data_IF_106870956035
#
_entry.id   IF_106870956035
#
_cell.length_a   1.000
_cell.length_b   1.000
_cell.length_c   1.000
_cell.angle_alpha   90.00
_cell.angle_beta   90.00
_cell.angle_gamma   90.00
#
_symmetry.space_group_name_H-M   'P 1'
#
loop_
_entity.id
_entity.type
_entity.pdbx_description
1 polymer ?
#
# COMPACT_ATOMS: atom_id res chain seq x y z
N UNK A 1 -0.31 33.17 8.53
CA UNK A 1 0.23 31.85 7.94
C UNK A 1 -0.80 31.26 6.81
N UNK A 2 -1.43 32.04 6.00
CA UNK A 2 -1.98 31.58 4.32
C UNK A 2 -0.87 31.68 3.78
N UNK A 3 -0.23 30.78 2.71
CA UNK A 3 0.24 30.78 1.25
C UNK A 3 1.31 29.71 1.49
N UNK A 4 1.43 28.44 2.38
CA UNK A 4 2.16 27.79 2.71
C UNK A 4 2.17 26.62 2.11
N UNK A 5 2.35 26.19 0.69
CA UNK A 5 1.83 24.42 0.21
C UNK A 5 2.47 23.42 1.23
N UNK A 6 1.40 22.64 1.72
CA UNK A 6 1.40 21.73 2.69
C UNK A 6 2.46 20.78 2.08
N UNK A 7 3.76 20.30 3.16
CA UNK A 7 4.72 18.99 2.37
C UNK A 7 3.64 17.54 2.90
N UNK A 8 3.84 16.30 2.35
CA UNK A 8 3.89 15.34 2.46
C UNK A 8 4.74 14.37 2.96
N UNK A 9 4.32 13.66 3.79
CA UNK A 9 4.89 11.80 3.79
C UNK A 9 3.48 10.96 3.48
N UNK A 10 3.90 10.15 2.63
CA UNK A 10 3.45 8.88 2.73
C UNK A 10 4.30 7.81 2.95
N UNK A 11 3.95 7.38 4.08
CA UNK A 11 4.07 6.03 4.70
C UNK A 11 3.65 4.82 4.45
N UNK A 12 3.85 3.69 3.31
CA UNK A 12 3.64 2.54 3.36
C UNK A 12 4.60 1.79 3.38
N UNK A 13 3.65 0.21 4.19
CA UNK A 13 4.40 -0.80 4.18
C UNK A 13 3.84 -2.17 3.11
N UNK A 14 4.52 -3.16 3.48
CA UNK A 14 4.52 -4.33 2.34
C UNK A 14 3.89 -5.38 3.16
N UNK A 15 3.08 -5.68 2.97
CA UNK A 15 1.92 -7.01 3.24
C UNK A 15 1.43 -7.09 4.78
N UNK A 16 1.52 -6.13 5.14
CA UNK A 16 0.84 -5.73 6.37
C UNK A 16 -0.87 -6.20 6.85
N UNK A 17 -0.86 -6.32 7.93
CA UNK A 17 -2.56 -7.29 8.25
C UNK A 17 -3.09 -5.59 8.99
N UNK A 18 -4.43 -6.10 8.44
CA UNK A 18 -5.03 -4.77 9.46
C UNK A 18 -4.84 -5.44 10.74
N UNK A 19 -4.86 -6.40 11.23
CA UNK A 19 -4.50 -6.57 12.91
C UNK A 19 -3.08 -6.80 13.35
N UNK A 20 -2.25 -6.00 12.77
CA UNK A 20 -1.33 -6.20 12.57
C UNK A 20 -0.56 -4.52 13.26
N UNK A 21 -1.59 -3.65 13.56
CA UNK A 21 -1.33 -2.54 14.46
C UNK A 21 -1.85 -2.05 15.78
N UNK A 22 -1.75 -1.36 16.82
CA UNK A 22 -2.29 -0.59 17.81
C UNK A 22 -4.29 -0.30 17.67
N UNK A 23 -3.62 0.64 16.49
CA UNK A 23 -5.16 1.95 16.46
C UNK A 23 -5.73 0.92 15.57
N UNK A 24 -6.41 -0.15 15.07
CA UNK A 24 -7.08 -0.50 14.55
C UNK A 24 -6.95 -1.84 15.13
N UNK A 25 -6.72 -2.27 16.75
CA UNK A 25 -6.94 -3.10 17.58
C UNK A 25 -6.54 -4.37 17.84
N UNK A 26 -5.53 -4.07 16.57
CA UNK A 26 -4.26 -5.41 16.87
C UNK A 26 -4.18 -5.90 18.31
N UNK A 27 -3.54 -7.15 18.37
CA UNK A 27 -3.59 -8.27 19.63
C UNK A 27 -1.79 -8.50 19.01
N UNK A 28 -1.00 -8.03 20.05
CA UNK A 28 0.23 -8.96 20.21
C UNK A 28 1.61 -7.96 19.22
N UNK A 29 1.04 -7.03 19.10
CA UNK A 29 2.20 -6.11 18.10
C UNK A 29 1.94 -4.31 18.50
N UNK A 30 3.23 -4.41 19.45
CA UNK A 30 2.95 -3.11 20.22
C UNK A 30 3.80 -1.80 19.09
N UNK A 31 2.55 -0.70 18.79
CA UNK A 31 2.85 0.24 17.92
C UNK A 31 2.93 1.37 17.94
N UNK A 32 3.48 1.88 19.36
CA UNK A 32 3.06 3.28 19.93
C UNK A 32 3.42 4.39 18.97
N UNK A 33 4.02 4.63 18.03
CA UNK A 33 4.41 5.54 17.53
C UNK A 33 3.46 5.51 16.34
N UNK A 34 2.99 4.26 15.99
CA UNK A 34 1.54 4.28 14.63
C UNK A 34 0.45 4.85 15.37
N UNK A 35 0.23 4.46 16.47
CA UNK A 35 -0.72 4.61 17.78
C UNK A 35 -0.96 6.02 18.33
N UNK A 36 -0.02 6.57 18.23
CA UNK A 36 0.14 8.05 18.43
C UNK A 36 -0.13 9.38 17.10
N UNK A 37 0.53 8.60 16.36
CA UNK A 37 0.15 9.33 14.08
C UNK A 37 -1.53 8.98 14.54
N UNK A 38 -1.84 8.05 14.40
CA UNK A 38 -3.05 7.83 14.49
C UNK A 38 -4.08 8.87 15.39
N UNK A 39 -4.08 8.71 16.32
CA UNK A 39 -4.22 9.62 17.72
C UNK A 39 -4.78 10.90 17.27
N UNK A 40 -3.62 11.07 16.67
CA UNK A 40 -3.13 12.97 16.39
C UNK A 40 -3.70 13.14 14.92
N UNK A 41 -4.41 12.47 14.45
CA UNK A 41 -5.25 12.63 12.81
C UNK A 41 -6.60 11.57 13.20
N UNK A 42 -7.24 11.37 12.12
CA UNK A 42 -8.23 10.29 11.84
C UNK A 42 -7.66 8.89 11.31
N UNK A 43 -8.03 7.98 11.87
CA UNK A 43 -8.57 6.39 11.19
C UNK A 43 -9.43 6.24 10.47
N UNK A 44 -8.50 5.53 9.47
CA UNK A 44 -9.94 5.02 8.44
C UNK A 44 -10.10 3.52 8.74
N UNK A 45 -11.80 3.80 9.59
CA UNK A 45 -12.29 2.34 9.49
C UNK A 45 -12.40 1.08 8.44
N UNK A 46 -12.34 1.83 6.83
CA UNK A 46 -13.00 1.05 5.95
C UNK A 46 -11.97 1.74 4.72
N UNK A 47 -10.64 1.36 5.00
CA UNK A 47 -9.40 1.38 3.85
C UNK A 47 -9.04 0.40 2.88
N UNK A 48 -9.24 0.70 1.75
CA UNK A 48 -8.85 -0.42 0.92
C UNK A 48 -7.60 -0.20 0.02
N UNK A 49 -6.54 -1.36 -0.09
CA UNK A 49 -6.08 -1.51 -1.35
C UNK A 49 -6.69 -1.50 -2.61
N UNK A 50 -6.51 -1.30 -3.61
CA UNK A 50 -6.61 -0.95 -4.97
C UNK A 50 -6.63 -2.66 -5.61
N UNK A 51 -5.54 -3.56 -5.22
CA UNK A 51 -5.55 -4.77 -5.09
C UNK A 51 -5.04 -5.18 -3.98
N UNK A 52 -5.05 -6.90 -4.17
CA UNK A 52 -4.54 -7.64 -2.89
C UNK A 52 -3.44 -7.96 -3.19
N UNK A 53 -2.53 -7.34 -3.90
CA UNK A 53 -1.31 -7.83 -4.67
C UNK A 53 -0.14 -6.06 -4.44
N UNK A 54 0.91 -6.11 -3.88
CA UNK A 54 1.71 -4.94 -3.92
C UNK A 54 1.63 -3.90 -5.57
N UNK A 55 2.52 -4.92 -7.03
CA UNK A 55 1.85 -3.90 -8.00
C UNK A 55 1.21 -2.74 -8.04
N UNK A 56 -0.29 -4.15 -8.25
CA UNK A 56 -1.10 -2.93 -8.50
C UNK A 56 -1.25 -1.56 -7.93
N UNK A 57 -1.34 -2.64 -6.59
CA UNK A 57 -2.07 -1.00 -5.54
C UNK A 57 -0.62 0.39 -5.51
N UNK A 58 0.35 0.08 -5.42
CA UNK A 58 1.21 0.81 -5.30
C UNK A 58 1.18 1.68 -6.61
N UNK A 59 0.66 1.05 -8.11
CA UNK A 59 0.17 1.99 -9.46
C UNK A 59 -1.04 3.14 -8.49
N UNK A 60 -1.94 2.53 -8.11
CA UNK A 60 -3.45 3.32 -8.01
C UNK A 60 -2.87 4.14 -6.96
N UNK A 61 -2.19 4.18 -6.23
CA UNK A 61 -1.53 5.24 -4.86
C UNK A 61 -1.19 6.07 -6.11
N UNK A 62 0.20 6.01 -6.46
CA UNK A 62 1.02 6.36 -7.40
C UNK A 62 0.34 7.59 -8.02
N UNK A 63 -1.23 7.15 -9.10
CA UNK A 63 -1.89 7.06 -10.23
C UNK A 63 -3.15 7.82 -10.06
N UNK A 64 -3.84 7.64 -8.93
CA UNK A 64 -4.95 8.19 -8.54
C UNK A 64 -5.94 7.18 -9.02
N UNK A 65 -5.82 6.29 -9.91
CA UNK A 65 -6.03 5.38 -11.31
C UNK A 65 -6.67 3.87 -10.28
N UNK A 66 -7.75 3.25 -11.43
CA UNK A 66 -7.68 1.70 -11.09
C UNK A 66 -6.20 0.87 -11.02
N UNK A 67 -5.81 -0.21 -11.23
CA UNK A 67 -4.67 -0.27 -11.32
C UNK A 67 -5.05 -0.91 -13.16
N UNK A 68 -5.95 -1.68 -13.36
CA UNK A 68 -5.78 -1.98 -14.85
C UNK A 68 -5.90 -0.77 -15.86
N UNK A 69 -6.28 0.56 -15.24
CA UNK A 69 -6.64 2.00 -16.24
C UNK A 69 -4.87 2.51 -16.01
N UNK A 70 -4.12 2.27 -15.29
CA UNK A 70 -2.63 2.45 -14.80
C UNK A 70 -1.87 1.94 -15.33
N UNK A 71 -1.97 0.85 -16.29
CA UNK A 71 -1.45 -0.19 -17.01
C UNK A 71 -0.52 -1.67 -15.97
N UNK A 72 -1.09 -1.90 -14.87
CA UNK A 72 -0.41 -2.73 -13.52
C UNK A 72 -1.56 -3.59 -13.09
N UNK A 73 -2.09 -4.17 -13.56
CA UNK A 73 -3.14 -4.91 -12.89
C UNK A 73 -2.43 -6.47 -12.39
N UNK A 74 -1.33 -7.11 -12.20
CA UNK A 74 -0.27 -8.08 -11.85
C UNK A 74 0.91 -7.72 -10.98
N UNK A 75 1.24 -8.40 -10.70
CA UNK A 75 2.46 -8.27 -9.91
C UNK A 75 3.84 -8.25 -11.24
N UNK A 76 4.35 -7.34 -10.97
CA UNK A 76 5.77 -7.08 -11.97
C UNK A 76 6.87 -7.72 -11.46
N UNK A 77 7.21 -8.82 -12.79
CA UNK A 77 8.57 -9.40 -12.33
C UNK A 77 10.15 -8.23 -11.81
N UNK A 78 10.91 -8.87 -11.63
CA UNK A 78 12.05 -7.97 -11.24
C UNK A 78 13.26 -8.11 -11.72
N UNK A 79 13.59 -8.74 -13.44
CA UNK A 79 14.28 -8.85 -14.04
C UNK A 79 15.58 -7.43 -14.07
N UNK A 80 16.37 -6.92 -14.41
CA UNK A 80 16.88 -5.75 -15.02
C UNK A 80 16.60 -5.34 -16.50
N UNK A 81 16.13 -4.41 -16.58
CA UNK A 81 15.36 -3.20 -17.90
C UNK A 81 13.99 -4.20 -17.97
N UNK A 82 13.35 -4.70 -17.19
CA UNK A 82 12.06 -4.70 -17.19
C UNK A 82 10.87 -3.40 -17.16
N UNK A 83 10.32 -3.64 -18.03
CA UNK A 83 9.39 -2.35 -18.17
C UNK A 83 8.13 -2.71 -17.15
N UNK A 84 7.52 -1.55 -16.31
CA UNK A 84 6.81 -1.46 -15.37
C UNK A 84 5.18 -0.57 -15.71
N UNK A 85 5.24 0.39 -14.82
CA UNK A 85 4.43 1.28 -14.70
C UNK A 85 4.56 2.26 -16.11
N UNK A 86 3.64 2.10 -17.10
CA UNK A 86 3.92 3.22 -18.49
C UNK A 86 4.01 5.03 -17.87
N UNK A 87 4.63 5.16 -19.07
CA UNK A 87 4.74 6.66 -18.90
C UNK A 87 3.47 7.23 -18.51
N UNK A 88 2.76 7.95 -17.68
CA UNK A 88 1.77 9.00 -17.29
C UNK A 88 2.08 9.89 -15.70
N UNK A 89 1.15 10.59 -15.75
CA UNK A 89 1.03 11.75 -14.55
C UNK A 89 0.95 11.02 -13.75
N UNK A 90 1.44 10.95 -12.68
CA UNK A 90 1.73 10.75 -11.21
C UNK A 90 1.08 11.65 -10.27
N UNK A 91 1.00 11.23 -9.25
CA UNK A 91 1.16 12.29 -7.96
C UNK A 91 2.55 12.78 -7.75
N UNK A 92 3.42 12.05 -7.78
CA UNK A 92 4.76 12.69 -7.92
C UNK A 92 5.14 13.81 -8.58
N UNK A 93 4.85 13.36 -10.22
CA UNK A 93 5.21 14.06 -11.22
C UNK A 93 4.32 15.81 -11.11
N UNK A 94 3.08 15.62 -10.77
CA UNK A 94 2.01 16.95 -10.65
C UNK A 94 2.75 17.40 -9.40
N UNK A 95 3.11 16.89 -8.00
CA UNK A 95 3.86 17.53 -7.66
C UNK A 95 5.42 18.58 -7.28
N UNK A 96 5.80 17.73 -8.21
CA UNK A 96 7.28 18.32 -8.60
C UNK A 96 7.06 19.71 -9.43
N UNK A 97 5.95 19.19 -10.84
CA UNK A 97 5.17 20.23 -11.82
C UNK A 97 5.02 21.37 -10.68
N UNK A 98 4.67 21.25 -9.89
CA UNK A 98 4.22 22.31 -8.39
C UNK A 98 5.37 22.58 -7.68
N UNK A 99 6.73 22.47 -8.26
CA UNK A 99 7.50 23.00 -7.28
C UNK A 99 7.88 22.00 -5.94
N UNK A 100 7.14 21.00 -5.57
CA UNK A 100 7.42 20.46 -4.30
C UNK A 100 9.07 19.53 -5.00
N UNK A 101 10.04 19.54 -4.21
CA UNK A 101 11.11 18.63 -3.80
C UNK A 101 10.85 16.71 -3.43
N UNK A 102 10.82 16.02 -4.67
CA UNK A 102 9.91 14.93 -4.21
C UNK A 102 11.25 13.73 -4.09
N UNK A 103 10.84 12.74 -3.39
CA UNK A 103 11.95 11.84 -2.59
C UNK A 103 10.95 10.34 -2.90
N UNK A 104 11.54 9.46 -2.64
CA UNK A 104 11.04 8.06 -2.61
C UNK A 104 12.32 7.16 -2.07
N UNK A 105 11.75 6.65 -0.59
CA UNK A 105 12.81 5.88 -0.11
C UNK A 105 12.12 4.41 0.11
N UNK A 106 12.97 3.02 -0.22
CA UNK A 106 12.54 1.97 -0.19
C UNK A 106 11.87 1.38 -0.94
N UNK A 107 11.68 0.38 -1.34
CA UNK A 107 10.47 -0.40 -2.28
C UNK A 107 9.75 0.15 -3.91
N UNK A 108 10.22 0.25 -4.59
CA UNK A 108 9.84 0.25 -5.66
C UNK A 108 8.47 -0.01 -6.44
N UNK A 109 8.86 -1.24 -6.60
CA UNK A 109 7.95 -2.42 -7.61
C UNK A 109 7.27 -2.24 -8.45
N UNK A 110 7.54 -0.99 -9.62
CA UNK A 110 6.59 -0.97 -10.80
C UNK A 110 7.71 -0.25 -11.52
N UNK A 111 8.52 -1.39 -11.96
CA UNK A 111 9.50 -1.71 -13.10
C UNK A 111 11.25 -1.65 -12.84
N UNK A 112 12.06 -2.02 -13.50
CA UNK A 112 13.75 -2.23 -13.17
C UNK A 112 13.81 -1.10 -14.60
N UNK A 113 13.13 -0.68 -15.79
CA UNK A 113 14.11 -0.47 -17.04
C UNK A 113 14.13 1.37 -15.85
N UNK A 114 15.04 1.76 -17.10
CA UNK A 114 15.50 3.63 -16.90
C UNK A 114 13.70 4.29 -17.09
N UNK A 115 12.74 4.10 -18.07
CA UNK A 115 11.71 5.00 -17.99
C UNK A 115 10.43 3.97 -17.12
N UNK A 116 10.71 3.11 -16.36
CA UNK A 116 9.51 2.93 -15.22
C UNK A 116 10.59 3.00 -14.01
N UNK A 117 11.53 3.54 -13.99
CA UNK A 117 12.11 3.89 -12.83
C UNK A 117 11.55 5.06 -11.90
N UNK A 118 11.58 4.95 -10.57
CA UNK A 118 11.68 6.32 -9.82
C UNK A 118 11.70 7.75 -10.31
N UNK A 119 12.46 7.61 -10.96
CA UNK A 119 12.75 9.52 -11.90
C UNK A 119 11.85 9.13 -12.59
N UNK A 120 11.75 8.55 -13.82
CA UNK A 120 10.57 8.86 -15.00
C UNK A 120 9.77 8.85 -14.36
N UNK A 121 9.53 9.01 -12.78
CA UNK A 121 7.88 8.87 -12.34
C UNK A 121 7.73 9.66 -11.33
N UNK A 122 8.69 11.51 -11.51
CA UNK A 122 8.78 12.03 -11.03
C UNK A 122 9.37 12.50 -9.59
N UNK A 123 10.22 11.19 -9.53
CA UNK A 123 10.91 11.05 -8.15
C UNK A 123 12.36 12.05 -8.14
N UNK A 124 12.59 12.81 -7.66
CA UNK A 124 14.18 13.96 -7.95
C UNK A 124 15.08 13.09 -7.12
N UNK A 125 14.68 12.49 -5.73
CA UNK A 125 15.79 11.87 -5.42
C UNK A 125 15.12 9.92 -5.12
N UNK A 126 15.77 9.01 -5.29
CA UNK A 126 15.77 7.69 -4.59
C UNK A 126 16.62 6.99 -3.81
N UNK A 127 16.11 6.37 -2.96
CA UNK A 127 17.28 5.33 -2.50
C UNK A 127 16.13 3.93 -2.11
N UNK A 128 16.86 2.90 -2.42
CA UNK A 128 15.77 1.71 -2.05
C UNK A 128 16.10 0.68 -3.21
N UNK A 129 15.33 -0.22 -3.78
CA UNK A 129 15.14 -1.07 -4.45
C UNK A 129 14.20 -1.31 -5.53
N UNK A 130 14.10 -1.84 -6.56
CA UNK A 130 13.09 -1.80 -7.72
C UNK A 130 12.27 -2.89 -7.67
N UNK A 131 13.37 -4.06 -7.23
CA UNK A 131 12.11 -5.30 -7.06
C UNK A 131 10.62 -5.51 -6.42
N UNK A 132 10.41 -6.75 -6.04
CA UNK A 132 9.16 -6.68 -5.50
C UNK A 132 9.71 -7.25 -3.84
N UNK A 133 10.57 -7.76 -3.52
CA UNK A 133 11.01 -8.19 -2.28
C UNK A 133 13.24 -8.27 -2.86
N UNK A 134 13.98 -7.78 -1.55
CA UNK A 134 14.76 -8.05 -1.31
C UNK A 134 15.14 -8.68 0.04
N UNK A 135 16.39 -9.71 0.63
CA UNK A 135 16.71 -9.50 1.36
C UNK A 135 17.25 -8.46 2.31
N UNK A 136 16.77 -8.27 4.03
CA UNK A 136 16.79 -7.15 4.85
C UNK A 136 18.41 -6.86 5.09
N UNK A 137 19.31 -7.58 4.87
CA UNK A 137 21.02 -7.74 4.92
C UNK A 137 21.70 -7.68 3.62
N UNK A 138 21.47 -8.47 2.61
CA UNK A 138 21.95 -8.93 1.77
C UNK A 138 22.01 -7.64 0.46
N UNK A 139 20.71 -7.38 0.86
CA UNK A 139 19.56 -6.19 -0.47
C UNK A 139 19.69 -7.26 -1.90
N UNK A 140 20.06 -8.35 -1.87
CA UNK A 140 19.55 -9.32 -2.67
C UNK A 140 18.43 -10.10 -2.89
N UNK A 141 17.61 -9.50 -4.43
CA UNK A 141 16.39 -10.40 -4.83
C UNK A 141 16.67 -11.60 -5.25
N UNK A 142 16.45 -12.88 -4.11
CA UNK A 142 16.38 -14.44 -4.44
C UNK A 142 15.09 -15.03 -4.59
N UNK A 143 14.28 -14.15 -5.36
CA UNK A 143 13.37 -14.87 -6.11
C UNK A 143 13.73 -15.93 -6.87
N UNK A 144 13.92 -15.36 -7.77
CA UNK A 144 14.59 -16.52 -9.01
C UNK A 144 16.73 -16.99 -7.85
N UNK A 145 16.36 -18.51 -7.94
CA UNK A 145 17.73 -18.56 -7.24
C UNK A 145 18.81 -19.24 -7.52
N UNK A 146 18.22 -19.21 -9.08
CA UNK A 146 19.06 -19.83 -10.23
C UNK A 146 19.71 -18.25 -10.78
N UNK A 147 19.74 -17.12 -10.47
CA UNK A 147 19.80 -15.89 -11.18
C UNK A 147 19.74 -14.52 -9.75
N UNK A 148 20.21 -14.88 -8.37
CA UNK A 148 20.05 -13.73 -7.48
C UNK A 148 20.47 -12.61 -7.99
N UNK A 149 19.87 -11.38 -8.09
CA UNK A 149 20.48 -10.23 -8.09
C UNK A 149 20.15 -9.13 -6.98
N UNK A 150 21.63 -8.57 -7.00
CA UNK A 150 21.70 -7.13 -6.17
C UNK A 150 20.96 -6.15 -6.02
N UNK A 151 20.28 -5.80 -5.84
CA UNK A 151 19.11 -4.81 -5.86
C UNK A 151 19.23 -3.52 -4.98
N UNK A 152 19.61 -2.52 -4.60
CA UNK A 152 20.42 -1.42 -3.71
C UNK A 152 20.86 -0.11 -4.17
N UNK A 153 20.13 0.89 -4.65
CA UNK A 153 20.31 2.16 -5.17
C UNK A 153 20.20 3.16 -4.50
N UNK A 154 21.06 3.94 -5.07
CA UNK A 154 21.31 5.85 -4.71
C UNK A 154 20.67 6.27 -6.16
N UNK A 155 20.30 6.76 -6.03
CA UNK A 155 19.21 7.18 -7.54
C UNK A 155 19.18 6.34 -8.48
N UNK A 156 20.19 6.44 -9.46
CA UNK A 156 20.62 5.50 -10.84
C UNK A 156 21.61 4.86 -10.62
N UNK A 157 22.35 4.84 -9.31
CA UNK A 157 24.06 4.22 -9.14
C UNK A 157 23.50 2.98 -7.94
N UNK A 158 23.70 2.25 -8.32
CA UNK A 158 23.54 0.96 -7.72
C UNK A 158 24.64 0.69 -6.27
N UNK A 159 24.40 0.59 -5.14
CA UNK A 159 24.75 0.66 -4.02
C UNK A 159 24.97 -0.75 -3.11
N UNK A 160 26.32 -0.64 -2.24
CA UNK A 160 26.29 -1.78 -1.57
C UNK A 160 26.56 -1.99 0.11
N UNK A 161 25.34 -2.34 1.12
CA UNK A 161 25.85 -2.21 1.93
C UNK A 161 25.22 -3.26 3.01
N UNK A 162 25.74 -3.96 2.69
CA UNK A 162 25.61 -5.52 3.13
C UNK A 162 25.91 -5.93 4.78
N UNK A 163 25.19 -6.16 5.72
CA UNK A 163 24.77 -6.44 6.79
C UNK A 163 24.00 -5.36 7.73
N UNK A 164 24.26 -4.03 7.09
CA UNK A 164 23.15 -2.81 7.48
C UNK A 164 21.12 -3.20 6.92
N UNK A 165 20.29 -2.96 7.78
CA UNK A 165 19.18 -3.70 8.34
C UNK A 165 18.48 -2.65 7.15
N UNK A 166 17.96 -2.69 6.19
CA UNK A 166 17.66 -2.16 5.23
C UNK A 166 16.10 -1.32 6.06
N UNK A 167 15.09 -1.21 6.80
CA UNK A 167 14.33 -0.92 7.24
C UNK A 167 15.03 0.13 8.04
N UNK A 168 15.59 0.50 8.47
CA UNK A 168 16.85 1.60 9.32
C UNK A 168 17.27 2.10 8.31
N UNK A 169 17.62 1.53 6.97
CA UNK A 169 18.77 2.28 6.38
C UNK A 169 17.54 3.56 5.58
N UNK A 170 16.55 2.61 5.45
CA UNK A 170 15.09 3.54 4.45
C UNK A 170 14.63 4.57 5.41
N UNK A 171 14.26 4.47 6.94
CA UNK A 171 14.52 5.34 8.13
C UNK A 171 15.10 6.81 8.19
N UNK A 172 16.25 6.10 7.93
CA UNK A 172 18.00 7.30 7.66
C UNK A 172 17.92 8.35 6.41
N UNK A 173 17.44 7.19 5.54
CA UNK A 173 17.19 8.30 4.75
C UNK A 173 16.24 9.15 4.28
N UNK A 174 15.44 8.35 4.68
CA UNK A 174 13.96 9.49 5.29
C UNK A 174 14.04 10.84 5.82
N UNK A 175 14.67 10.59 7.01
CA UNK A 175 15.28 11.71 7.48
C UNK A 175 16.41 12.58 7.32
N UNK A 176 17.12 12.24 6.58
CA UNK A 176 18.12 13.03 5.95
C UNK A 176 17.49 13.71 4.52
N UNK A 177 16.53 13.20 3.72
CA UNK A 177 15.92 13.91 2.91
C UNK A 177 15.14 14.97 3.65
N UNK A 178 14.48 14.59 4.56
CA UNK A 178 13.41 15.84 5.41
C UNK A 178 14.66 16.95 5.98
N UNK A 179 15.75 16.82 6.70
CA UNK A 179 17.11 17.75 7.12
C UNK A 179 17.01 18.48 6.03
N UNK A 180 17.56 18.25 4.59
CA UNK A 180 18.20 18.33 3.53
C UNK A 180 17.39 19.68 2.73
N UNK A 181 16.09 18.82 2.92
CA UNK A 181 15.08 19.75 1.76
C UNK A 181 14.53 21.12 2.31
N UNK A 182 14.10 21.93 1.26
CA UNK A 182 14.14 23.57 1.37
C UNK A 182 12.61 23.39 0.89
N UNK A 183 11.49 24.28 1.33
CA UNK A 183 10.36 24.75 1.34
C UNK A 183 9.02 23.06 1.04
N UNK A 184 8.02 23.05 0.27
CA UNK A 184 7.41 21.93 0.39
C UNK A 184 7.88 20.54 -0.24
N UNK A 185 7.69 19.50 0.27
CA UNK A 185 8.21 18.07 0.03
C UNK A 185 7.14 17.03 -0.34
N UNK A 186 7.35 16.36 -1.14
CA UNK A 186 6.56 14.82 -1.42
C UNK A 186 7.63 14.09 -0.99
N UNK A 187 7.19 13.44 0.38
CA UNK A 187 8.26 12.12 0.75
C UNK A 187 7.46 10.62 0.47
N UNK A 188 7.85 9.56 -0.38
CA UNK A 188 7.31 8.63 -0.06
C UNK A 188 8.23 7.65 0.67
N UNK A 189 7.84 6.90 1.78
CA UNK A 189 8.90 6.34 2.73
C UNK A 189 7.82 4.88 2.33
N UNK A 190 8.86 3.93 1.89
CA UNK A 190 8.28 2.70 1.15
C UNK A 190 8.72 1.19 1.61
N UNK A 191 8.58 1.02 3.31
CA UNK A 191 9.20 0.35 3.62
C UNK A 191 9.10 -0.69 3.02
N UNK A 192 9.69 -2.11 2.98
CA UNK A 192 9.76 -3.34 2.84
C UNK A 192 8.99 -4.47 3.76
N UNK A 193 9.14 -3.90 5.20
CA UNK A 193 8.44 -4.33 5.94
C UNK A 193 6.63 -4.89 6.42
N UNK A 194 6.43 -5.77 6.77
CA UNK A 194 6.67 -6.83 6.94
C UNK A 194 7.15 -7.75 5.78
N UNK A 195 6.96 -7.99 4.69
CA UNK A 195 6.92 -8.56 3.46
C UNK A 195 8.19 -9.48 3.81
N UNK A 196 8.13 -11.05 3.62
CA UNK A 196 9.50 -11.86 3.92
C UNK A 196 10.75 -11.47 2.81
N UNK A 197 11.29 -12.28 3.02
CA UNK A 197 11.85 -12.71 3.91
C UNK A 197 12.02 -12.58 5.59
N UNK A 198 11.59 -12.69 6.57
CA UNK A 198 11.25 -12.61 7.74
C UNK A 198 12.30 -12.23 8.65
N UNK A 199 12.99 -11.17 8.48
CA UNK A 199 14.51 -10.58 9.33
C UNK A 199 14.08 -9.70 10.27
N UNK A 200 14.95 -9.72 11.48
CA UNK A 200 14.65 -8.58 12.25
C UNK A 200 16.15 -8.50 13.16
N UNK A 201 16.66 -7.34 13.49
CA UNK A 201 17.42 -7.06 14.34
C UNK A 201 17.58 -7.87 15.91
N UNK A 202 18.38 -8.51 16.38
CA UNK A 202 17.69 -9.85 17.80
C UNK A 202 17.25 -8.45 18.84
N UNK A 203 17.32 -6.91 19.24
CA UNK A 203 16.97 -6.04 19.64
C UNK A 203 15.39 -6.17 19.64
N UNK A 204 14.87 -6.25 18.12
CA UNK A 204 13.74 -6.39 18.00
C UNK A 204 13.21 -8.04 18.60
N UNK A 205 13.41 -8.48 18.35
CA UNK A 205 13.28 -10.09 18.34
C UNK A 205 12.98 -10.40 19.56
N UNK A 206 13.97 -10.25 20.48
CA UNK A 206 13.98 -9.93 21.89
C UNK A 206 12.82 -9.19 22.85
N UNK A 207 12.48 -8.25 21.93
CA UNK A 207 11.11 -7.71 22.54
C UNK A 207 9.88 -8.42 22.83
N UNK A 208 9.42 -9.20 21.62
CA UNK A 208 8.65 -10.37 21.52
C UNK A 208 8.98 -11.97 21.96
N UNK A 209 9.37 -12.27 22.92
CA UNK A 209 9.82 -13.66 22.93
C UNK A 209 8.74 -14.42 23.51
N UNK A 210 7.64 -14.11 24.10
CA UNK A 210 6.38 -14.62 24.61
C UNK A 210 5.34 -14.66 23.63
N UNK A 211 5.59 -14.16 22.69
CA UNK A 211 5.24 -14.78 21.17
C UNK A 211 5.15 -16.32 20.31
N UNK A 212 4.80 -16.83 19.67
CA UNK A 212 5.02 -17.86 18.16
C UNK A 212 5.95 -16.97 17.34
N UNK A 213 6.95 -18.13 16.86
CA UNK A 213 7.90 -17.70 16.34
C UNK A 213 7.81 -17.03 14.54
N UNK A 214 6.89 -17.32 13.96
CA UNK A 214 6.49 -16.40 12.96
C UNK A 214 5.82 -15.21 13.21
N UNK A 215 5.12 -15.14 14.43
CA UNK A 215 4.51 -13.86 15.00
C UNK A 215 5.11 -13.09 15.30
N UNK A 216 6.07 -13.58 16.42
CA UNK A 216 7.67 -13.03 17.42
C UNK A 216 7.95 -12.12 15.89
N UNK A 217 8.10 -12.56 14.61
CA UNK A 217 9.39 -12.20 13.68
C UNK A 217 8.47 -10.88 13.08
N UNK A 218 7.02 -10.85 12.70
CA UNK A 218 6.24 -9.78 12.04
C UNK A 218 6.32 -8.88 13.23
N UNK A 219 6.13 -9.03 14.60
CA UNK A 219 5.95 -8.20 15.72
C UNK A 219 7.37 -7.42 15.87
N UNK A 220 8.72 -7.71 15.79
CA UNK A 220 9.79 -7.39 15.54
C UNK A 220 10.33 -6.99 14.36
N UNK A 221 9.62 -6.81 13.07
CA UNK A 221 9.48 -6.19 11.60
C UNK A 221 9.00 -5.13 11.93
N UNK A 222 7.40 -5.35 12.44
CA UNK A 222 6.61 -4.07 12.78
C UNK A 222 7.08 -2.97 13.65
N UNK A 223 7.75 -3.37 14.83
CA UNK A 223 8.59 -2.23 15.74
C UNK A 223 10.24 -1.55 14.93
N UNK A 224 10.44 -2.06 14.32
CA UNK A 224 11.57 -1.33 13.52
C UNK A 224 10.98 -0.56 12.83
N UNK A 225 9.77 -0.90 12.35
CA UNK A 225 8.77 0.15 11.22
C UNK A 225 8.02 1.45 12.33
N UNK A 226 7.86 1.35 13.11
CA UNK A 226 7.29 2.08 14.42
C UNK A 226 7.89 2.83 15.10
N UNK A 227 9.28 2.45 15.04
CA UNK A 227 10.69 3.32 15.45
C UNK A 227 10.91 4.03 14.62
N UNK A 228 10.72 3.72 13.42
CA UNK A 228 11.25 4.38 12.44
C UNK A 228 9.91 5.81 11.87
N UNK A 229 8.68 5.17 11.84
CA UNK A 229 7.64 6.45 12.42
C UNK A 229 7.75 7.36 13.12
N UNK A 230 7.98 6.95 14.80
CA UNK A 230 8.61 7.92 15.50
C UNK A 230 9.86 8.72 15.08
N UNK A 231 10.76 8.68 14.30
CA UNK A 231 11.75 9.19 13.85
C UNK A 231 11.41 10.22 12.99
N UNK A 232 10.72 9.96 11.91
CA UNK A 232 10.38 10.66 11.06
C UNK A 232 9.47 11.70 11.47
N UNK A 233 8.56 11.83 12.16
CA UNK A 233 7.54 12.66 13.14
C UNK A 233 8.69 13.31 13.94
N UNK A 234 8.96 13.32 14.60
CA UNK A 234 10.32 13.73 15.40
C UNK A 234 11.05 14.78 14.61
N UNK A 235 11.74 14.49 13.85
CA UNK A 235 12.35 14.97 12.64
C UNK A 235 11.74 16.23 12.50
N UNK A 236 10.08 16.00 12.08
CA UNK A 236 9.37 16.95 11.54
C UNK A 236 8.87 17.94 12.53
N UNK A 237 8.65 17.65 13.67
CA UNK A 237 8.41 18.44 15.01
C UNK A 237 9.84 19.11 15.49
N UNK A 238 11.11 18.25 15.02
CA UNK A 238 12.90 19.35 15.59
C UNK A 238 12.56 20.59 14.53
N UNK A 239 12.51 20.40 13.24
CA UNK A 239 13.01 20.85 12.03
C UNK A 239 11.22 22.28 11.57
N UNK A 240 10.24 22.18 12.91
CA UNK A 240 9.39 23.19 12.37
C UNK A 240 8.02 22.99 11.43
N UNK A 241 7.91 21.98 11.27
CA UNK A 241 7.87 21.46 9.79
C UNK A 241 6.54 20.99 10.22
N UNK A 242 6.09 20.04 10.81
CA UNK A 242 4.92 19.34 11.22
C UNK A 242 3.57 19.69 11.28
N UNK A 243 3.35 20.79 11.54
CA UNK A 243 1.81 21.59 11.71
C UNK A 243 1.19 21.58 10.17
N UNK A 244 2.30 22.12 9.44
CA UNK A 244 2.20 22.17 7.97
C UNK A 244 2.85 21.07 6.74
N UNK A 245 2.40 19.45 7.29
CA UNK A 245 3.02 18.54 6.76
C UNK A 245 1.41 17.29 7.19
N UNK A 246 1.18 16.92 6.09
CA UNK A 246 0.22 15.58 6.09
C UNK A 246 1.24 14.71 5.84
N UNK A 247 0.82 13.53 6.77
CA UNK A 247 0.96 12.82 6.63
C UNK A 247 0.58 11.20 6.79
N UNK A 248 0.09 10.58 6.38
CA UNK A 248 -0.19 9.49 5.73
C UNK A 248 0.36 8.08 5.80
N UNK A 249 -0.39 6.91 6.56
CA UNK A 249 0.26 5.73 6.57
C UNK A 249 -0.93 4.79 6.41
N UNK A 250 -0.52 3.36 5.47
CA UNK A 250 -1.18 2.68 5.21
C UNK A 250 -0.04 0.91 4.47
N UNK A 251 -0.95 0.39 3.97
CA UNK A 251 -0.34 -0.69 3.43
C UNK A 251 -0.96 -1.06 2.25
N UNK A 252 0.20 -1.54 1.29
CA UNK A 252 -0.33 -1.82 -0.25
C UNK A 252 -1.10 -3.81 -0.50
N UNK A 253 -1.39 -4.60 0.23
CA UNK A 253 -1.97 -5.04 0.59
C UNK A 253 -2.64 -6.30 1.93
N UNK A 254 -3.51 -6.91 2.20
CA UNK A 254 -3.04 -7.43 3.37
C UNK A 254 -2.77 -8.41 3.58
N UNK A 255 -1.90 -9.41 4.54
CA UNK A 255 -1.20 -10.21 5.03
C UNK A 255 -0.79 -11.08 4.43
N UNK A 256 0.41 -11.79 3.52
CA UNK A 256 0.59 -13.01 2.93
C UNK A 256 0.93 -14.14 3.71
N UNK A 257 0.01 -15.13 3.44
CA UNK A 257 -0.11 -16.72 3.79
C UNK A 257 0.77 -17.41 2.60
N UNK A 258 1.33 -16.89 2.06
CA UNK A 258 2.29 -17.94 0.84
C UNK A 258 3.02 -18.80 1.46
N UNK A 259 3.05 -19.99 1.13
CA UNK A 259 4.66 -20.89 1.47
C UNK A 259 5.83 -20.35 1.42
N UNK A 260 6.54 -18.99 0.75
CA UNK A 260 7.40 -19.03 0.31
C UNK A 260 8.65 -17.90 1.21
N UNK A 261 7.85 -17.78 2.95
CA UNK A 261 8.13 -16.88 3.72
C UNK A 261 9.43 -18.05 4.24
N UNK A 262 10.56 -17.20 4.43
CA UNK A 262 11.96 -17.60 5.13
C UNK A 262 12.32 -17.44 6.18
N UNK A 263 11.77 -17.95 7.47
CA UNK A 263 11.88 -18.17 8.70
C UNK A 263 12.98 -19.08 8.87
N UNK A 264 13.91 -18.78 9.52
CA UNK A 264 14.94 -19.35 10.23
C UNK A 264 16.23 -20.09 8.98
N UNK A 265 15.80 -19.21 7.58
CA UNK A 265 16.31 -20.36 6.00
C UNK A 265 15.64 -21.17 5.86
N UNK A 266 14.48 -21.38 6.26
CA UNK A 266 13.80 -22.73 5.95
C UNK A 266 12.85 -22.35 5.36
N UNK A 267 11.64 -22.68 4.27
CA UNK A 267 10.56 -22.15 3.42
C UNK A 267 9.22 -22.95 4.06
N UNK A 268 8.52 -22.42 4.67
CA UNK A 268 7.41 -22.91 5.58
C UNK A 268 6.29 -21.91 5.03
N UNK A 269 5.46 -22.60 5.58
CA UNK A 269 3.79 -22.31 5.55
C UNK A 269 3.71 -21.04 6.57
N UNK A 270 3.10 -20.35 6.29
CA UNK A 270 3.63 -18.68 6.93
C UNK A 270 1.86 -18.13 7.66
N UNK A 271 1.76 -17.91 8.89
CA UNK A 271 0.69 -17.66 9.06
C UNK A 271 0.95 -16.51 10.14
N UNK A 272 2.13 -15.21 10.32
CA UNK A 272 2.20 -14.72 11.17
C UNK A 272 1.55 -13.39 11.20
N UNK A 273 0.99 -12.48 10.14
CA UNK A 273 0.73 -11.72 9.76
C UNK A 273 -0.98 -11.90 10.56
N UNK A 274 -1.60 -10.87 10.73
CA UNK A 274 -2.92 -10.87 11.18
C UNK A 274 -4.04 -9.92 10.77
N UNK A 275 -4.77 -10.81 9.75
CA UNK A 275 -6.23 -9.85 8.95
C UNK A 275 -6.78 -9.40 9.77
N UNK A 276 -6.81 -9.52 11.80
CA UNK A 276 -7.78 -8.80 12.50
C UNK A 276 -9.17 -9.57 12.28
N UNK A 277 -9.32 -10.97 11.95
CA UNK A 277 -10.28 -11.81 12.36
C UNK A 277 -11.10 -11.18 10.58
N UNK A 278 -10.21 -10.56 9.50
CA UNK A 278 -10.99 -10.31 8.50
C UNK A 278 -10.53 -11.49 7.41
N UNK A 279 -11.42 -12.16 6.69
CA UNK A 279 -11.33 -13.25 6.03
C UNK A 279 -10.30 -13.13 4.89
N UNK A 280 -9.83 -14.04 4.51
CA UNK A 280 -9.02 -13.88 3.03
C UNK A 280 -7.34 -13.35 3.60
N UNK A 281 -6.78 -13.45 2.83
CA UNK A 281 -5.45 -12.66 3.06
C UNK A 281 -4.71 -12.20 1.15
N UNK A 282 -3.48 -11.67 1.19
CA UNK A 282 -2.87 -11.01 0.31
C UNK A 282 -3.03 -12.12 -0.93
N UNK A 283 -3.57 -11.85 -2.19
CA UNK A 283 -3.96 -12.47 -3.35
C UNK A 283 -5.93 -12.54 -3.87
N UNK A 284 -6.29 -12.14 -2.11
CA UNK A 284 -8.00 -12.48 -2.13
C UNK A 284 -8.76 -10.77 -2.08
N UNK A 285 -9.78 -10.97 -2.61
CA UNK A 285 -10.59 -9.81 -2.79
C UNK A 285 -11.34 -10.12 -1.63
N UNK A 286 -11.58 -10.53 -0.47
CA UNK A 286 -12.40 -10.55 0.76
C UNK A 286 -11.43 -9.78 1.50
N UNK A 287 -11.99 -9.33 2.39
CA UNK A 287 -11.75 -8.03 3.80
C UNK A 287 -10.55 -8.26 3.90
N UNK A 288 -10.07 -9.48 4.52
CA UNK A 288 -8.60 -9.55 4.84
C UNK A 288 -7.34 -9.50 3.88
N UNK A 289 -7.70 -9.40 2.63
CA UNK A 289 -6.91 -9.19 1.30
C UNK A 289 -6.17 -7.46 1.26
N UNK A 290 -7.74 -7.27 1.22
CA UNK A 290 -7.86 -5.70 0.81
C UNK A 290 -7.88 -4.33 1.49
N UNK A 291 -8.35 -4.87 2.67
CA UNK A 291 -8.49 -3.72 4.11
C UNK A 291 -7.36 -3.60 4.61
N UNK A 292 -6.87 -2.69 4.98
CA UNK A 292 -5.68 -2.12 5.86
C UNK A 292 -5.45 -1.26 6.54
N UNK A 293 -4.67 -1.23 7.44
CA UNK A 293 -4.71 -0.06 8.66
C UNK A 293 -4.18 1.17 7.79
N UNK A 294 -5.12 2.10 7.97
CA UNK A 294 -4.68 3.45 7.56
C UNK A 294 -5.16 4.83 8.61
N UNK A 295 -4.05 5.65 8.31
CA UNK A 295 -4.31 7.40 9.25
C UNK A 295 -3.95 7.67 8.41
N UNK A 296 -4.29 9.26 8.63
CA UNK A 296 -3.91 10.82 8.40
C UNK A 296 -4.13 11.55 9.32
N UNK A 297 -2.30 12.25 9.43
CA UNK A 297 -2.48 13.36 10.14
C UNK A 297 -2.20 14.21 9.09
N UNK A 298 -2.62 15.64 10.17
CA UNK A 298 -2.34 17.02 9.59
C UNK A 298 -3.03 18.09 10.51
N UNK A 299 -1.62 18.19 11.25
CA UNK A 299 -2.30 18.99 12.86
C UNK A 299 -2.75 20.50 12.10
N UNK A 300 -3.67 20.90 12.91
CA UNK A 300 -4.76 22.17 13.03
C UNK A 300 -6.04 22.16 11.73
N UNK A 301 -5.26 20.55 10.72
CA UNK A 301 -6.58 20.62 9.53
C UNK A 301 -7.38 19.33 9.86
N UNK A 302 -6.91 17.98 10.22
CA UNK A 302 -7.72 17.12 10.59
C UNK A 302 -7.85 16.77 12.29
N UNK A 303 -9.22 16.79 12.62
CA UNK A 303 -9.53 16.95 13.97
C UNK A 303 -8.77 15.31 14.97
N UNK A 304 -7.92 15.83 15.59
CA UNK A 304 -7.48 14.54 16.20
C UNK A 304 -8.57 13.65 16.90
N UNK A 305 -8.15 12.53 17.19
CA UNK A 305 -8.93 11.22 17.31
C UNK A 305 -10.16 10.82 16.47
N UNK A 306 -10.15 11.50 15.64
CA UNK A 306 -11.05 10.98 14.47
C UNK A 306 -11.18 9.42 14.12
N UNK A 307 -12.40 8.95 13.80
CA UNK A 307 -12.84 8.15 13.40
C UNK A 307 -13.28 7.98 12.28
N UNK A 308 -13.42 7.42 11.03
CA UNK A 308 -14.12 7.53 9.59
C UNK A 308 -14.45 6.51 9.30
N UNK A 309 -15.59 6.22 8.98
CA UNK A 309 -16.48 5.35 8.47
C UNK A 309 -16.37 4.74 6.84
N UNK A 310 -16.08 6.08 6.57
CA UNK A 310 -16.27 6.66 5.21
C UNK A 310 -15.32 5.17 4.21
N UNK A 311 -16.03 4.56 3.12
CA UNK A 311 -15.26 3.97 2.65
C UNK A 311 -13.83 4.54 1.69
N UNK A 312 -12.68 4.11 1.12
CA UNK A 312 -11.83 4.97 0.82
C UNK A 312 -10.98 3.75 0.43
N UNK A 313 -10.29 4.04 -0.79
CA UNK A 313 -9.65 3.28 -1.18
C UNK A 313 -7.89 4.10 -1.77
N UNK A 314 -7.15 3.22 -1.99
CA UNK A 314 -5.41 3.88 -2.29
C UNK A 314 -5.67 4.86 -3.42
N UNK A 315 -6.35 4.37 -4.40
CA UNK A 315 -6.63 5.77 -5.68
C UNK A 315 -6.96 7.02 -5.28
N UNK A 316 -7.68 7.47 -3.89
CA UNK A 316 -8.09 8.50 -3.14
C UNK A 316 -6.72 9.28 -2.72
N UNK A 317 -5.41 8.53 -2.42
CA UNK A 317 -4.54 9.34 -1.98
C UNK A 317 -4.24 10.48 -2.74
N UNK A 318 -3.88 10.41 -3.79
CA UNK A 318 -3.66 11.30 -4.77
C UNK A 318 -4.36 12.67 -5.22
N UNK A 319 -5.64 12.19 -5.28
CA UNK A 319 -6.53 13.66 -5.72
C UNK A 319 -7.05 14.14 -3.81
N UNK A 320 -6.92 13.26 -2.93
CA UNK A 320 -6.54 13.80 -1.47
C UNK A 320 -5.59 14.61 -1.42
N UNK A 321 -4.26 14.69 -1.80
CA UNK A 321 -3.46 15.28 -1.55
C UNK A 321 -3.45 16.19 -2.43
N UNK A 322 -3.51 16.56 -3.94
CA UNK A 322 -3.35 17.29 -4.53
C UNK A 322 -4.39 18.46 -4.13
N UNK A 323 -5.79 17.91 -3.92
CA UNK A 323 -7.06 18.61 -3.68
C UNK A 323 -6.26 20.05 -2.00
N UNK A 324 -5.62 19.16 -1.18
CA UNK A 324 -5.00 19.68 0.06
C UNK A 324 -3.94 20.94 -0.42
N UNK A 325 -3.18 20.26 -1.34
CA UNK A 325 -2.51 21.50 -2.40
C UNK A 325 -2.90 22.43 -3.16
N UNK A 326 -4.00 22.40 -3.16
CA UNK A 326 -4.68 23.51 -3.83
C UNK A 326 -4.45 22.86 -6.02
N UNK A 327 -3.97 21.74 -5.95
CA UNK A 327 -3.79 21.32 -7.48
C UNK A 327 -5.03 20.74 -8.35
N UNK A 328 -4.91 21.03 -9.60
CA UNK A 328 -5.74 19.96 -10.54
C UNK A 328 -5.37 18.46 -10.18
N UNK A 329 -6.56 17.84 -10.14
CA UNK A 329 -6.50 16.42 -9.91
C UNK A 329 -7.69 15.64 -11.03
N UNK A 330 -8.10 15.90 -12.59
CA UNK A 330 -8.77 15.79 -13.25
C UNK A 330 -8.12 14.24 -13.85
N UNK A 331 -8.69 13.20 -14.56
CA UNK A 331 -7.86 11.65 -14.98
C UNK A 331 -7.84 10.86 -14.15
N UNK A 332 -8.43 10.96 -12.71
CA UNK A 332 -7.90 9.85 -11.86
C UNK A 332 -9.66 9.27 -11.42
N UNK A 333 -9.71 7.84 -11.04
CA UNK A 333 -10.68 7.46 -10.30
C UNK A 333 -10.60 7.39 -9.00
N UNK A 334 -9.73 7.71 -8.44
CA UNK A 334 -9.97 7.86 -7.10
C UNK A 334 -11.05 9.52 -6.33
N UNK A 335 -10.92 9.47 -5.42
CA UNK A 335 -12.12 10.73 -4.91
C UNK A 335 -11.66 10.83 -3.68
N UNK A 336 -11.72 12.98 -3.36
CA UNK A 336 -10.89 13.39 -2.63
C UNK A 336 -11.10 13.03 -1.24
N UNK A 337 -10.58 12.68 -0.48
CA UNK A 337 -11.01 12.51 0.99
C UNK A 337 -11.01 13.57 2.27
N UNK A 338 -10.49 14.89 1.23
CA UNK A 338 -9.69 15.65 2.16
C UNK A 338 -11.23 16.65 2.42
N UNK A 339 -12.81 16.12 2.36
CA UNK A 339 -14.13 16.65 2.73
C UNK A 339 -14.61 16.18 4.21
N UNK A 340 -14.67 14.85 3.65
CA UNK A 340 -14.15 13.89 5.23
C UNK A 340 -13.33 14.56 6.38
N UNK A 341 -11.89 14.48 6.00
CA UNK A 341 -10.86 14.51 7.05
C UNK A 341 -11.27 15.89 7.16
N UNK A 342 -11.87 16.98 7.29
CA UNK A 342 -12.13 18.39 7.46
C UNK A 342 -13.77 18.98 8.25
N UNK A 343 -14.54 17.60 7.90
CA UNK A 343 -15.61 17.08 8.62
C UNK A 343 -16.80 17.05 7.64
N UNK A 344 -16.89 17.48 6.81
CA UNK A 344 -17.54 17.29 5.50
C UNK A 344 -18.60 16.10 5.09
N UNK A 345 -19.43 15.64 4.89
CA UNK A 345 -20.18 14.61 4.68
C UNK A 345 -19.38 14.54 3.10
N UNK A 346 -19.43 12.76 3.31
CA UNK A 346 -18.44 12.04 2.13
C UNK A 346 -19.80 11.76 1.47
N UNK A 347 -19.52 11.64 -0.36
CA UNK A 347 -20.46 11.25 -1.32
C UNK A 347 -20.55 9.40 -1.05
N UNK A 348 -21.76 9.01 -1.42
CA UNK A 348 -21.94 7.56 -1.73
C UNK A 348 -21.07 7.44 -2.94
N UNK A 349 -20.88 6.15 -3.08
CA UNK A 349 -19.94 5.64 -4.13
C UNK A 349 -19.86 4.37 -4.27
N UNK A 350 -19.69 3.60 -5.59
CA UNK A 350 -18.75 2.12 -5.42
C UNK A 350 -17.74 1.77 -5.55
N UNK A 351 -16.93 1.24 -4.87
CA UNK A 351 -15.77 0.56 -4.66
C UNK A 351 -15.28 -0.75 -5.69
N UNK A 352 -14.55 -0.71 -6.44
CA UNK A 352 -14.27 -1.75 -7.71
C UNK A 352 -12.98 -2.53 -7.53
N UNK A 353 -13.09 -3.76 -7.75
CA UNK A 353 -11.46 -3.88 -7.22
C UNK A 353 -11.73 -5.44 -8.55
N UNK A 354 -10.39 -5.44 -9.10
CA UNK A 354 -10.22 -7.02 -9.75
C UNK A 354 -8.62 -7.61 -9.72
N UNK A 355 -8.48 -8.96 -9.46
CA UNK A 355 -7.38 -9.87 -9.41
C UNK A 355 -7.46 -10.90 -10.07
N UNK A 356 -6.52 -11.59 -10.55
CA UNK A 356 -6.37 -12.69 -11.30
C UNK A 356 -7.63 -13.83 -11.52
N UNK A 357 -8.75 -13.06 -12.43
CA UNK A 357 -10.01 -13.33 -12.83
C UNK A 357 -11.29 -13.40 -11.57
N UNK A 358 -10.72 -12.77 -10.49
CA UNK A 358 -11.71 -12.57 -9.16
C UNK A 358 -12.15 -10.63 -9.75
N UNK A 359 -13.21 -10.75 -9.36
CA UNK A 359 -13.56 -9.09 -9.47
C UNK A 359 -14.56 -9.04 -8.07
N UNK A 360 -14.78 -7.49 -7.23
CA UNK A 360 -15.63 -7.12 -6.93
C UNK A 360 -16.34 -6.06 -6.56
N UNK A 361 -17.08 -5.54 -6.40
CA UNK A 361 -17.71 -3.95 -5.40
C UNK A 361 -18.26 -4.10 -4.18
N UNK A 362 -18.11 -2.89 -4.22
CA UNK A 362 -18.73 -2.66 -2.59
C UNK A 362 -19.53 -1.30 -2.48
N UNK A 363 -20.50 -1.20 -1.82
CA UNK A 363 -20.74 0.69 -1.44
C UNK A 363 -21.04 0.64 -0.31
N UNK A 364 -19.76 -0.11 0.41
CA UNK A 364 -19.36 0.22 2.03
C UNK A 364 -20.36 -0.55 2.97
N UNK A 365 -21.83 -0.97 2.63
CA UNK A 365 -22.89 -1.84 2.64
C UNK A 365 -22.72 -3.04 2.71
N UNK A 366 -23.18 -3.37 2.05
CA UNK A 366 -22.73 -4.31 0.95
C UNK A 366 -21.85 -5.01 0.21
N UNK A 367 -21.21 -5.88 -0.27
CA UNK A 367 -19.98 -6.86 -0.96
C UNK A 367 -20.21 -7.60 -2.30
N UNK A 368 -20.31 -7.78 -3.09
CA UNK A 368 -20.62 -8.74 -4.39
C UNK A 368 -18.98 -8.71 -4.53
N UNK A 369 -18.60 -10.96 -4.56
CA UNK A 369 -17.31 -10.92 -5.09
C UNK A 369 -17.93 -12.03 -5.81
N UNK A 370 -17.14 -12.16 -7.08
CA UNK A 370 -17.13 -13.35 -8.42
C UNK A 370 -15.72 -13.81 -8.40
N UNK A 371 -15.69 -14.82 -8.38
CA UNK A 371 -14.72 -15.89 -8.13
C UNK A 371 -14.16 -16.01 -7.42
N UNK A 372 -14.12 -15.63 -5.77
CA UNK A 372 -13.29 -15.21 -4.87
C UNK A 372 -12.08 -16.75 -4.44
N UNK A 373 -11.19 -16.31 -3.87
CA UNK A 373 -10.09 -17.23 -3.91
C UNK A 373 -9.50 -16.42 -2.11
N UNK A 374 -9.27 -17.64 -1.03
CA UNK A 374 -8.66 -17.32 0.40
C UNK A 374 -7.26 -16.85 0.19
N UNK A 375 -6.45 -16.79 -0.97
CA UNK A 375 -5.42 -16.56 -0.54
C UNK A 375 -4.51 -16.50 -2.14
N UNK A 376 -3.44 -16.06 -2.53
CA UNK A 376 -2.44 -15.98 -3.94
C UNK A 376 -2.32 -17.32 -3.91
N UNK A 377 -2.50 -18.16 -5.23
CA UNK A 377 -2.41 -19.17 -5.71
C UNK A 377 -3.44 -20.20 -5.31
N UNK A 378 -4.43 -19.78 -4.26
CA UNK A 378 -5.66 -21.01 -4.09
C UNK A 378 -6.63 -20.83 -5.19
N UNK A 379 -7.28 -21.73 -4.69
CA UNK A 379 -8.59 -22.16 -6.50
C UNK A 379 -9.68 -21.38 -5.77
N UNK A 380 -11.05 -21.23 -7.12
CA UNK A 380 -11.88 -20.21 -6.43
C UNK A 380 -12.32 -21.23 -5.67
N UNK A 381 -13.48 -20.41 -4.95
CA UNK A 381 -14.23 -20.78 -3.42
C UNK A 381 -15.60 -20.75 -4.04
N UNK A 382 -16.49 -20.00 -4.57
CA UNK A 382 -17.35 -20.21 -4.87
C UNK A 382 -17.67 -19.26 -6.07
N UNK A 383 -18.59 -19.73 -6.96
CA UNK A 383 -18.65 -18.30 -8.14
C UNK A 383 -19.37 -17.10 -7.82
N UNK A 384 -19.73 -16.77 -6.79
CA UNK A 384 -20.58 -15.67 -6.52
C UNK A 384 -20.75 -15.56 -4.90
N UNK A 385 -20.06 -14.55 -4.01
CA UNK A 385 -20.40 -14.69 -2.34
C UNK A 385 -21.23 -12.87 -2.96
N UNK A 386 -22.09 -12.93 -1.50
CA UNK A 386 -22.62 -11.49 -1.35
C UNK A 386 -22.51 -11.05 0.04
N UNK A 387 -21.95 -10.37 0.81
CA UNK A 387 -21.53 -10.09 2.42
C UNK A 387 -21.79 -8.63 2.50
N UNK A 388 -22.80 -8.84 4.08
CA UNK A 388 -23.30 -7.75 3.83
C UNK A 388 -22.56 -6.99 5.28
N UNK A 389 -21.57 -6.12 4.90
CA UNK A 389 -20.29 -5.79 5.83
C UNK A 389 -20.57 -4.51 7.02
N UNK A 390 -21.95 -4.24 7.53
CA UNK A 390 -22.36 -3.43 8.59
C UNK A 390 -22.61 -4.43 10.04
N UNK A 391 -22.79 -5.65 9.44
CA UNK A 391 -23.20 -7.00 9.82
C UNK A 391 -22.42 -7.94 10.47
N UNK A 392 -21.41 -8.25 9.36
CA UNK A 392 -20.63 -9.19 8.89
C UNK A 392 -19.66 -9.02 7.86
N UNK A 393 -18.51 -8.13 9.05
CA UNK A 393 -17.41 -7.53 8.45
C UNK A 393 -16.18 -8.60 7.70
N UNK A 394 -16.68 -9.89 8.68
CA UNK A 394 -15.35 -10.99 8.31
C UNK A 394 -16.28 -12.12 7.31
N UNK A 395 -16.67 -11.91 6.63
CA UNK A 395 -17.65 -12.63 4.90
C UNK A 395 -17.79 -14.07 5.68
N UNK A 396 -18.49 -14.38 6.45
CA UNK A 396 -18.67 -15.28 6.70
C UNK A 396 -20.13 -16.25 6.65
N UNK A 397 -20.84 -15.15 6.45
CA UNK A 397 -22.46 -15.70 5.70
C UNK A 397 -22.95 -15.21 4.24
N UNK A 398 -22.33 -16.27 2.82
CA UNK A 398 -23.05 -15.70 1.93
C UNK A 398 -24.42 -15.69 1.91
N UNK A 399 -24.75 -14.45 1.37
CA UNK A 399 -26.23 -14.16 1.55
C UNK A 399 -26.82 -14.52 -0.37
N UNK A 400 -26.07 -14.56 -0.87
CA UNK A 400 -26.40 -14.68 -2.22
C UNK A 400 -27.53 -15.34 -2.88
N UNK A 401 -28.60 -15.20 -3.34
CA UNK A 401 -29.67 -15.47 -3.89
C UNK A 401 -30.13 -15.09 -5.19
N UNK A 402 -30.45 -15.76 -6.31
CA UNK A 402 -31.40 -15.45 -7.42
C UNK A 402 -32.19 -14.55 -6.75
N UNK A 403 -32.11 -13.04 -7.54
CA UNK A 403 -33.15 -11.54 -7.59
C UNK A 403 -32.87 -10.89 -6.18
N UNK A 404 -32.02 -11.08 -5.31
CA UNK A 404 -31.41 -10.23 -4.66
C UNK A 404 -31.59 -9.19 -4.68
N UNK A 405 -31.78 -8.12 -4.02
CA UNK A 405 -32.29 -6.52 -4.91
C UNK A 405 -30.79 -6.22 -4.72
N UNK A 406 -29.92 -6.28 -3.82
CA UNK A 406 -28.45 -5.74 -3.98
C UNK A 406 -27.39 -6.67 -4.60
N UNK A 407 -27.37 -7.79 -4.85
CA UNK A 407 -26.99 -8.74 -5.82
C UNK A 407 -27.38 -8.11 -7.23
N UNK A 408 -28.47 -7.98 -7.65
CA UNK A 408 -28.57 -7.17 -8.71
C UNK A 408 -28.45 -6.23 -9.14
N UNK A 409 -28.59 -5.34 -8.37
CA UNK A 409 -27.62 -3.80 -8.26
C UNK A 409 -26.24 -3.95 -8.46
N UNK A 410 -25.21 -4.14 -7.26
CA UNK A 410 -24.15 -4.46 -7.42
C UNK A 410 -23.78 -5.52 -8.82
N UNK A 411 -24.32 -6.54 -8.64
CA UNK A 411 -23.97 -7.23 -10.29
C UNK A 411 -23.82 -6.71 -11.67
N UNK A 412 -24.82 -5.53 -11.77
CA UNK A 412 -25.34 -4.65 -12.81
C UNK A 412 -23.77 -3.60 -13.18
N UNK A 413 -23.52 -3.21 -11.69
CA UNK A 413 -22.74 -2.38 -11.56
C UNK A 413 -21.46 -2.98 -12.02
N UNK A 414 -21.16 -4.40 -11.60
CA UNK A 414 -19.91 -4.78 -11.60
C UNK A 414 -19.65 -5.31 -13.21
N UNK A 415 -20.54 -5.26 -13.72
CA UNK A 415 -20.87 -5.62 -15.30
C UNK A 415 -20.68 -4.60 -16.17
N UNK A 416 -21.07 -3.43 -15.74
CA UNK A 416 -20.12 -2.52 -15.99
C UNK A 416 -19.06 -2.32 -16.30
N UNK A 417 -18.17 -2.33 -15.17
CA UNK A 417 -17.10 -2.18 -14.79
C UNK A 417 -16.35 -3.37 -15.43
N UNK A 418 -16.71 -4.28 -15.41
CA UNK A 418 -15.86 -5.18 -16.45
C UNK A 418 -15.72 -5.38 -17.86
N UNK A 419 -16.77 -4.19 -18.31
CA UNK A 419 -16.70 -3.99 -19.75
C UNK A 419 -15.63 -2.97 -19.88
N UNK A 420 -15.62 -2.00 -18.52
CA UNK A 420 -14.74 -1.28 -19.23
C UNK A 420 -13.07 -1.06 -18.78
N UNK A 421 -13.23 -2.49 -17.81
CA UNK A 421 -11.67 -3.25 -17.90
C UNK A 421 -11.42 -3.89 -18.86
N UNK A 422 -12.35 -4.59 -19.53
CA UNK A 422 -11.96 -5.25 -21.06
C UNK A 422 -11.25 -3.86 -22.05
N UNK A 423 -11.73 -3.35 -22.04
CA UNK A 423 -11.81 -1.85 -22.76
C UNK A 423 -10.05 -1.36 -22.36
N UNK A 424 -9.36 -1.17 -21.06
CA UNK A 424 -8.41 -0.73 -20.59
C UNK A 424 -7.31 -1.69 -20.76
N UNK A 425 -7.78 -3.14 -20.73
CA UNK A 425 -6.55 -4.47 -21.02
C UNK A 425 -6.24 -4.15 -22.90
N UNK A 426 -7.40 -3.94 -23.71
CA UNK A 426 -7.17 -3.90 -25.43
C UNK A 426 -6.46 -2.10 -25.32
N UNK A 427 -6.30 -1.51 -24.46
CA UNK A 427 -6.05 -0.08 -24.97
C UNK A 427 -4.13 -0.43 -24.54
N UNK A 428 -4.07 -0.91 -23.27
CA UNK A 428 -2.62 -1.35 -23.09
C UNK A 428 -2.01 -2.53 -24.06
N UNK A 429 -2.95 -3.85 -24.37
CA UNK A 429 -2.43 -4.73 -24.97
C UNK A 429 -2.12 -3.72 -26.86
N UNK A 430 -2.77 -3.00 -27.22
CA UNK A 430 -2.44 -2.47 -28.32
C UNK A 430 -1.33 -1.29 -28.45
N UNK A 431 -0.78 -0.34 -27.14
CA UNK A 431 0.30 -0.06 -27.32
C UNK A 431 1.53 -0.63 -27.14
N UNK A 432 1.78 -1.88 -27.15
CA UNK A 432 2.67 -2.65 -27.16
C UNK A 432 3.67 -2.05 -25.69
N UNK A 433 3.34 -1.70 -24.60
CA UNK A 433 3.42 -1.44 -23.24
C UNK A 433 3.00 -2.52 -22.42
N UNK A 434 3.25 -3.50 -22.39
CA UNK A 434 2.68 -4.73 -21.46
C UNK A 434 3.88 -4.67 -20.17
N UNK A 435 3.64 -4.86 -19.47
CA UNK A 435 4.18 -4.60 -18.06
C UNK A 435 4.81 -6.29 -17.93
N UNK A 436 6.11 -6.19 -17.50
CA UNK A 436 6.68 -7.88 -17.41
C UNK A 436 6.38 -8.61 -16.27
N UNK A 437 5.00 -9.21 -16.37
CA UNK A 437 4.19 -9.67 -15.15
C UNK A 437 5.43 -10.72 -14.42
N UNK A 438 5.17 -11.36 -13.20
CA UNK A 438 6.07 -12.19 -12.37
C UNK A 438 5.17 -13.24 -12.97
N UNK A 439 5.66 -14.60 -13.54
CA UNK A 439 5.82 -15.61 -14.21
C UNK A 439 5.13 -16.73 -12.50
N UNK A 440 4.51 -16.80 -12.35
CA UNK A 440 4.18 -18.02 -11.10
C UNK A 440 4.00 -19.07 -12.00
N UNK A 441 5.43 -19.85 -11.95
CA UNK A 441 5.31 -21.03 -11.94
C UNK A 441 5.19 -21.74 -10.69
#
# INVERSE_FOLDING_TARGET
MADQLPSVVVIYTDDLGYGDVGFTGGDGVATPHLDDLAASGATMRRWYANSPVCSPSRAALLTGRHPARAGVSQILGAKRGMNGLPAQQTLATRLRDAGYQTALVGKWHLGTSSESSPAGHGFGSFFGFLAGCVDYYSHIMYWDRANPLHDLWQGSEETWRNGEYLTTMITDAACEFLERVEGPSFLFVSYNAPHYPLHAPAEYVARFDHLPDDRRMIAAMMAAVDDGVGRIVETLDRLGRRENTIVFFSSDNGPSAESRNWLNGEEIAFAGGSTGGLRGHKGSLYEGGIRVPTCWSWPGTVTPGTTLDVPGQMSDVAPTVLAAAGLPYDDVDGTSQLGPLTGSPADERLLFWEYDGQTAVSDGTWKLVRHPREKLGAGEIEPVGLYRLDRDETETTNQYEAGHPDATRLGSALDGFESELAGWQEKIAASGQYPAILETK
#
